data_IF_397107653744
#
_entry.id   IF_397107653744
#
_cell.length_a   1.000
_cell.length_b   1.000
_cell.length_c   1.000
_cell.angle_alpha   90.00
_cell.angle_beta   90.00
_cell.angle_gamma   90.00
#
_symmetry.space_group_name_H-M   'P 1'
#
loop_
_entity.id
_entity.type
_entity.pdbx_description
1 polymer ?
#
# COMPACT_ATOMS: atom_id res chain seq x y z
N UNK A 1 60.71 58.35 6.94
CA UNK A 1 59.30 58.10 5.91
C UNK A 1 59.34 56.50 5.62
N UNK A 2 58.58 55.97 5.95
CA UNK A 2 57.86 54.74 5.19
C UNK A 2 58.52 53.53 5.88
N UNK A 3 58.06 52.94 6.25
CA UNK A 3 57.45 51.28 6.42
C UNK A 3 57.36 49.88 5.30
N UNK A 4 57.56 48.83 5.39
CA UNK A 4 56.16 48.18 5.19
C UNK A 4 56.17 47.21 6.15
N UNK A 5 55.08 47.04 6.58
CA UNK A 5 54.57 45.58 7.31
C UNK A 5 53.93 44.76 6.57
N UNK A 6 54.87 43.68 7.24
CA UNK A 6 54.22 42.22 6.64
C UNK A 6 53.46 41.76 7.67
N UNK A 7 52.20 41.66 6.94
CA UNK A 7 51.29 40.99 7.68
C UNK A 7 50.57 39.52 7.13
N UNK A 8 49.83 38.77 8.00
CA UNK A 8 49.37 37.59 7.46
C UNK A 8 50.04 36.22 7.24
N UNK A 9 50.10 35.24 7.67
CA UNK A 9 48.29 34.02 7.98
C UNK A 9 48.80 33.11 9.18
N UNK A 10 48.32 33.21 10.10
CA UNK A 10 48.47 31.76 11.30
C UNK A 10 46.86 31.77 11.09
N UNK A 11 47.05 30.41 9.95
CA UNK A 11 45.87 29.51 9.77
C UNK A 11 45.86 28.41 10.68
N UNK A 12 45.03 28.08 11.60
CA UNK A 12 44.68 26.83 12.48
C UNK A 12 43.94 26.73 11.76
N UNK A 13 43.17 25.51 12.13
CA UNK A 13 42.09 24.83 11.72
C UNK A 13 41.92 23.20 11.50
N UNK A 14 42.33 22.32 11.72
CA UNK A 14 42.24 20.92 11.99
C UNK A 14 41.36 20.72 11.76
N UNK A 15 40.49 20.44 10.37
CA UNK A 15 39.01 19.59 10.00
C UNK A 15 39.77 18.53 9.71
N UNK A 16 39.78 17.38 10.54
CA UNK A 16 39.40 15.93 10.75
C UNK A 16 37.92 15.90 9.99
N UNK A 17 38.09 15.69 8.94
CA UNK A 17 36.20 15.55 8.59
C UNK A 17 36.42 13.81 8.99
N UNK A 18 35.37 13.92 9.88
CA UNK A 18 35.22 12.27 10.44
C UNK A 18 34.35 11.58 9.99
N UNK A 19 35.35 10.73 9.34
CA UNK A 19 35.50 9.46 8.50
C UNK A 19 34.24 8.53 9.56
N UNK A 20 32.46 8.59 8.86
CA UNK A 20 31.71 7.92 9.69
C UNK A 20 31.90 6.17 9.53
N UNK A 21 32.59 5.98 10.16
CA UNK A 21 32.82 4.32 10.54
C UNK A 21 31.98 3.33 9.43
N UNK A 22 32.27 2.55 8.88
CA UNK A 22 31.41 1.56 8.04
C UNK A 22 30.37 0.44 9.13
N UNK A 23 30.49 0.68 10.28
CA UNK A 23 30.02 -0.22 10.82
C UNK A 23 28.65 0.84 12.20
N UNK A 24 28.31 2.36 11.72
CA UNK A 24 27.41 2.95 12.30
C UNK A 24 25.89 2.46 11.54
N UNK A 25 25.20 1.13 12.63
CA UNK A 25 23.98 1.21 12.38
C UNK A 25 23.15 2.54 13.14
N UNK A 26 21.87 3.14 12.27
CA UNK A 26 21.69 4.27 12.37
C UNK A 26 20.34 3.53 13.19
N UNK A 27 20.26 3.96 14.72
CA UNK A 27 19.31 2.88 15.73
C UNK A 27 17.65 3.16 15.43
N UNK A 28 17.81 4.72 14.39
CA UNK A 28 16.38 5.40 14.01
C UNK A 28 16.12 5.28 12.73
N UNK A 29 17.03 4.26 11.59
CA UNK A 29 16.52 3.84 10.81
C UNK A 29 15.30 3.18 10.66
N UNK A 30 14.56 3.28 9.96
CA UNK A 30 13.09 2.20 9.54
C UNK A 30 13.69 1.44 8.23
N UNK A 31 12.91 -0.15 8.65
CA UNK A 31 13.52 -0.93 7.73
C UNK A 31 12.03 -1.34 7.08
N UNK A 32 11.67 -1.11 5.82
CA UNK A 32 10.46 -1.51 4.90
C UNK A 32 10.67 -2.23 4.12
N UNK A 33 9.70 -3.49 3.85
CA UNK A 33 9.53 -4.29 2.83
C UNK A 33 8.78 -4.03 1.71
N UNK A 34 9.23 -3.56 0.63
CA UNK A 34 9.07 -3.43 -0.76
C UNK A 34 8.19 -4.48 -1.64
N UNK A 35 7.55 -4.36 -1.58
CA UNK A 35 6.60 -5.74 -1.88
C UNK A 35 5.83 -5.06 -3.51
N UNK A 36 6.80 -6.03 -4.77
CA UNK A 36 5.85 -5.83 -6.36
C UNK A 36 5.31 -6.98 -6.71
N UNK A 37 5.53 -8.00 -6.36
CA UNK A 37 4.69 -9.47 -7.20
C UNK A 37 3.55 -9.03 -7.89
N UNK A 38 3.65 -9.56 -9.08
CA UNK A 38 2.66 -9.11 -10.07
C UNK A 38 2.25 -10.82 -10.59
N UNK A 39 1.18 -11.21 -10.73
CA UNK A 39 0.38 -12.40 -11.16
C UNK A 39 -0.56 -12.17 -12.41
N UNK A 40 -0.89 -10.91 -12.82
CA UNK A 40 -2.11 -10.10 -13.00
C UNK A 40 -1.63 -8.95 -14.38
N UNK A 41 -2.11 -8.10 -14.16
CA UNK A 41 -1.41 -6.88 -15.05
C UNK A 41 -0.09 -6.45 -14.30
N UNK A 42 0.72 -6.15 -14.93
CA UNK A 42 2.11 -5.48 -14.58
C UNK A 42 2.30 -4.15 -15.17
N UNK A 43 2.40 -3.16 -13.98
CA UNK A 43 2.44 -1.70 -14.68
C UNK A 43 3.77 -1.40 -15.04
N UNK A 44 4.17 -0.56 -15.78
CA UNK A 44 5.49 0.01 -16.18
C UNK A 44 6.07 0.71 -15.46
N UNK A 45 5.11 1.68 -14.40
CA UNK A 45 5.99 2.15 -13.59
C UNK A 45 6.53 1.55 -12.06
N UNK A 46 6.27 0.21 -11.83
CA UNK A 46 6.75 -0.31 -10.98
C UNK A 46 8.79 -0.45 -11.25
N UNK A 47 9.77 -0.04 -11.59
CA UNK A 47 10.83 0.58 -11.53
C UNK A 47 10.97 1.51 -11.24
N UNK A 48 10.43 2.58 -11.56
CA UNK A 48 10.13 4.09 -11.37
C UNK A 48 9.51 4.15 -9.83
N UNK A 49 8.62 3.49 -9.30
CA UNK A 49 8.27 3.72 -8.20
C UNK A 49 9.29 2.91 -7.24
N UNK A 50 10.03 1.66 -7.30
CA UNK A 50 11.49 1.12 -6.76
C UNK A 50 12.41 2.13 -6.35
N UNK A 51 12.60 3.15 -7.59
CA UNK A 51 14.25 3.53 -7.93
C UNK A 51 13.95 5.05 -7.52
N UNK A 52 12.03 5.90 -6.97
CA UNK A 52 11.64 6.66 -6.06
C UNK A 52 11.49 6.53 -4.88
N UNK A 53 11.07 5.43 -4.14
CA UNK A 53 11.55 5.27 -3.25
C UNK A 53 12.16 5.10 -2.43
N UNK A 54 13.48 4.38 -3.09
CA UNK A 54 15.21 4.35 -2.67
C UNK A 54 15.56 5.98 -2.51
N UNK A 55 15.38 6.30 -3.91
CA UNK A 55 15.93 7.95 -3.71
C UNK A 55 15.51 8.60 -2.26
N UNK A 56 14.36 8.32 -2.22
CA UNK A 56 13.76 9.30 -1.35
C UNK A 56 13.67 8.74 0.21
N UNK A 57 13.74 7.35 0.16
CA UNK A 57 13.97 7.13 1.73
C UNK A 57 14.87 7.57 2.78
N UNK A 58 16.30 7.99 2.20
CA UNK A 58 17.00 8.56 3.50
C UNK A 58 16.83 9.92 4.04
N UNK A 59 15.86 10.74 3.13
CA UNK A 59 15.54 11.82 3.50
C UNK A 59 14.19 11.71 4.65
N UNK A 60 13.48 10.43 4.52
CA UNK A 60 12.76 10.46 5.36
C UNK A 60 13.31 9.27 7.02
N UNK A 61 14.30 8.80 6.49
CA UNK A 61 15.23 8.08 7.63
C UNK A 61 14.44 6.28 7.13
N UNK A 62 14.11 6.13 6.41
CA UNK A 62 13.47 4.64 5.99
C UNK A 62 14.55 3.66 4.79
N UNK A 63 14.66 3.25 4.39
CA UNK A 63 15.72 1.57 4.04
C UNK A 63 14.20 0.67 3.12
N UNK A 64 14.54 0.66 2.12
CA UNK A 64 13.51 -0.29 1.05
C UNK A 64 14.38 -1.38 0.80
N UNK A 65 14.08 -2.61 1.22
CA UNK A 65 14.60 -4.02 0.61
C UNK A 65 13.42 -4.13 -0.24
N UNK A 66 13.65 -4.24 -1.73
CA UNK A 66 12.77 -4.53 -2.67
C UNK A 66 12.75 -5.64 -2.84
N UNK A 67 11.22 -6.40 -3.14
CA UNK A 67 11.29 -8.21 -4.18
C UNK A 67 10.08 -8.41 -4.20
N UNK A 68 10.35 -9.31 -5.35
CA UNK A 68 9.03 -9.50 -5.93
C UNK A 68 9.02 -11.37 -5.77
N UNK A 69 9.58 -11.97 -4.40
CA UNK A 69 9.88 -13.22 -4.67
C UNK A 69 8.58 -13.43 -3.06
N UNK A 70 7.98 -14.24 -3.70
CA UNK A 70 7.05 -14.88 -2.76
C UNK A 70 7.77 -15.40 -1.37
N UNK A 71 8.26 -15.95 -1.69
CA UNK A 71 9.15 -17.01 -1.08
C UNK A 71 9.90 -15.84 0.50
N UNK A 72 9.59 -14.61 0.61
CA UNK A 72 10.41 -13.53 1.34
C UNK A 72 9.26 -13.53 2.71
N UNK A 73 7.94 -13.58 2.58
CA UNK A 73 7.18 -13.87 3.19
C UNK A 73 6.87 -15.33 3.76
N UNK A 74 7.47 -15.14 4.89
CA UNK A 74 8.00 -15.69 6.06
C UNK A 74 7.97 -15.21 7.71
N UNK A 75 7.58 -15.95 8.44
CA UNK A 75 7.69 -15.18 9.96
C UNK A 75 8.77 -14.72 10.23
N UNK A 76 10.01 -15.19 9.76
CA UNK A 76 11.77 -14.96 10.84
C UNK A 76 11.73 -13.98 9.63
N UNK A 77 11.19 -13.74 8.30
CA UNK A 77 12.01 -12.43 7.37
C UNK A 77 10.83 -11.03 7.81
N UNK A 78 9.60 -11.20 8.03
CA UNK A 78 8.93 -10.38 8.16
C UNK A 78 9.36 -9.92 9.47
N UNK A 79 9.99 -10.28 10.40
CA UNK A 79 10.29 -9.98 11.96
C UNK A 79 11.39 -8.91 11.33
N UNK A 80 12.10 -8.40 10.25
CA UNK A 80 12.92 -7.73 10.26
C UNK A 80 12.72 -6.14 9.76
N UNK A 81 10.95 -6.56 9.85
CA UNK A 81 10.30 -4.93 8.84
C UNK A 81 9.48 -4.33 9.68
N UNK A 82 9.64 -3.07 9.61
CA UNK A 82 9.02 -2.14 10.80
C UNK A 82 7.45 -1.53 10.15
N UNK A 83 7.81 -1.59 8.59
CA UNK A 83 6.53 -1.84 7.69
C UNK A 83 6.30 -2.82 6.72
N UNK A 84 5.12 -2.92 5.87
CA UNK A 84 5.34 -3.75 4.78
C UNK A 84 4.52 -2.83 4.07
N UNK A 85 5.32 -2.52 2.71
CA UNK A 85 4.73 -1.85 1.59
C UNK A 85 4.57 -2.70 0.48
N UNK A 86 3.56 -2.53 -0.01
CA UNK A 86 3.14 -3.40 -1.28
C UNK A 86 2.80 -2.40 -2.27
N UNK A 87 3.22 -2.09 -3.83
CA UNK A 87 3.25 -1.92 -4.64
C UNK A 87 2.55 -2.28 -5.91
N UNK A 88 1.56 -1.33 -6.42
CA UNK A 88 1.56 -2.49 -7.92
C UNK A 88 1.21 -3.54 -7.99
N UNK A 89 0.87 -4.31 -6.52
CA UNK A 89 1.11 -5.90 -6.50
C UNK A 89 -0.73 -6.66 -7.01
N UNK A 90 -0.25 -7.57 -7.79
CA UNK A 90 -1.78 -8.18 -8.41
C UNK A 90 -2.08 -9.90 -8.09
N UNK A 91 -2.96 -9.87 -8.19
CA UNK A 91 -3.45 -11.55 -7.93
C UNK A 91 -2.22 -12.50 -6.96
N UNK A 92 -2.02 -12.26 -5.67
CA UNK A 92 -1.01 -12.64 -4.38
C UNK A 92 -1.98 -14.10 -3.66
N UNK A 93 -2.09 -14.90 -4.70
CA UNK A 93 -3.65 -15.70 -4.16
C UNK A 93 -2.67 -16.60 -2.85
N UNK A 94 -1.81 -17.24 -2.80
CA UNK A 94 -1.55 -18.21 -1.86
C UNK A 94 -0.35 -18.02 -0.53
N UNK A 95 0.69 -17.68 -1.02
CA UNK A 95 2.14 -17.80 -0.32
C UNK A 95 2.17 -16.65 0.74
N UNK A 96 2.57 -16.87 1.92
CA UNK A 96 3.19 -16.23 2.82
C UNK A 96 1.81 -15.60 3.88
N UNK A 97 0.52 -16.00 3.85
CA UNK A 97 -0.89 -15.22 4.27
C UNK A 97 -0.59 -15.50 5.98
N UNK A 98 -0.28 -16.80 6.13
CA UNK A 98 0.10 -16.77 7.77
C UNK A 98 1.33 -15.90 8.04
N UNK A 99 2.16 -15.46 7.64
CA UNK A 99 3.34 -15.09 7.98
C UNK A 99 2.75 -13.20 8.00
N UNK A 100 2.13 -13.17 7.17
CA UNK A 100 1.39 -11.68 7.10
C UNK A 100 0.11 -11.34 8.29
N UNK A 101 -0.60 -12.28 8.37
CA UNK A 101 -1.85 -12.39 9.73
C UNK A 101 -0.88 -11.84 10.66
N UNK A 102 0.38 -12.90 11.00
CA UNK A 102 1.11 -12.80 12.31
C UNK A 102 2.08 -11.78 12.20
N UNK A 103 2.65 -11.26 11.52
CA UNK A 103 2.80 -9.68 11.03
C UNK A 103 2.17 -8.95 12.46
N UNK A 104 0.87 -8.72 11.29
CA UNK A 104 -0.20 -7.85 11.89
C UNK A 104 -0.48 -7.86 13.07
N UNK A 105 -0.95 -9.22 13.84
CA UNK A 105 -1.53 -9.59 14.90
C UNK A 105 -0.30 -8.98 16.17
N UNK A 106 1.03 -8.95 15.70
CA UNK A 106 2.19 -8.19 16.86
C UNK A 106 2.51 -6.95 16.40
N UNK A 107 1.09 -5.88 15.89
CA UNK A 107 1.73 -4.80 15.78
C UNK A 107 2.29 -4.03 14.27
N UNK A 108 2.37 -5.12 13.77
CA UNK A 108 2.85 -4.68 12.02
C UNK A 108 2.30 -3.82 11.55
N UNK A 109 2.95 -2.89 10.67
CA UNK A 109 2.52 -1.94 9.93
C UNK A 109 2.38 -1.69 8.53
N UNK A 110 1.58 -1.15 8.13
CA UNK A 110 1.13 -1.66 6.44
C UNK A 110 0.84 -0.55 5.82
N UNK A 111 1.28 -0.11 4.86
CA UNK A 111 0.84 0.41 3.34
C UNK A 111 0.75 -0.36 2.14
N UNK A 112 -0.19 -0.09 1.26
CA UNK A 112 -0.40 -0.47 0.08
C UNK A 112 -0.16 0.82 -1.05
N UNK A 113 -0.10 0.95 -2.23
CA UNK A 113 -0.65 1.42 -3.16
C UNK A 113 -1.18 1.22 -4.18
N UNK A 114 -2.15 2.10 -5.24
CA UNK A 114 -2.94 1.83 -6.39
C UNK A 114 -3.20 0.09 -6.47
N UNK A 115 -2.57 -0.67 -7.08
CA UNK A 115 -2.89 -1.78 -7.81
C UNK A 115 -2.95 -2.91 -6.41
N UNK A 116 -2.12 -2.46 -5.25
CA UNK A 116 -1.93 -3.18 -3.95
C UNK A 116 -3.58 -4.01 -3.93
N UNK A 117 -4.71 -2.72 -4.28
CA UNK A 117 -5.90 -2.92 -4.04
C UNK A 117 -6.46 -4.52 -4.75
N UNK A 118 -5.90 -4.53 -5.89
CA UNK A 118 -6.09 -5.67 -6.37
C UNK A 118 -5.40 -7.22 -6.18
N UNK A 119 -4.56 -7.20 -5.09
CA UNK A 119 -3.65 -8.56 -4.98
C UNK A 119 -4.41 -9.76 -4.59
N UNK A 120 -6.01 -8.92 -4.51
CA UNK A 120 -6.61 -10.88 -3.17
C UNK A 120 -8.44 -10.30 -3.81
N UNK A 121 -7.96 -9.99 -5.31
CA UNK A 121 -9.80 -9.43 -5.89
C UNK A 121 -10.21 -11.16 -6.32
N UNK A 122 -9.48 -11.97 -6.83
CA UNK A 122 -9.93 -13.11 -7.63
C UNK A 122 -10.36 -13.83 -6.58
N UNK A 123 -9.79 -14.14 -5.10
CA UNK A 123 -9.56 -14.47 -4.10
C UNK A 123 -10.44 -13.87 -3.03
N UNK A 124 -11.31 -13.42 -2.65
CA UNK A 124 -11.62 -12.00 -1.24
C UNK A 124 -10.11 -13.00 -0.33
N UNK A 125 -10.10 -12.21 0.73
CA UNK A 125 -9.75 -12.88 1.73
C UNK A 125 -9.18 -11.76 2.99
N UNK A 126 -10.56 -11.68 4.09
CA UNK A 126 -10.56 -10.56 5.28
C UNK A 126 -9.21 -10.21 5.08
N UNK A 127 -8.19 -11.04 6.31
CA UNK A 127 -7.33 -10.25 6.62
C UNK A 127 -6.63 -9.31 5.54
N UNK A 128 -6.61 -9.25 4.64
CA UNK A 128 -6.12 -8.41 3.41
C UNK A 128 -6.95 -7.20 3.71
N UNK A 129 -8.42 -7.22 3.17
CA UNK A 129 -9.15 -6.77 2.60
C UNK A 129 -9.41 -5.35 4.30
N UNK A 130 -9.40 -5.73 4.88
CA UNK A 130 -9.53 -5.29 6.33
C UNK A 130 -8.34 -4.44 6.95
N UNK A 131 -7.42 -4.62 6.41
CA UNK A 131 -6.26 -4.51 6.70
C UNK A 131 -5.77 -3.00 5.68
N UNK A 132 -5.93 -3.19 4.50
CA UNK A 132 -6.20 -2.13 3.06
C UNK A 132 -7.22 -1.67 3.63
N UNK A 133 -8.26 -1.70 3.85
CA UNK A 133 -9.79 -1.16 4.25
C UNK A 133 -11.08 -1.03 3.16
N UNK A 134 -10.04 -1.23 2.29
CA UNK A 134 -11.30 -2.02 1.11
C UNK A 134 -10.68 -2.18 -0.39
N UNK A 135 -11.37 -3.54 -1.18
CA UNK A 135 -10.81 -3.82 -1.80
C UNK A 135 -10.71 -3.16 -3.31
N UNK A 136 -10.37 -3.12 -4.60
CA UNK A 136 -10.39 -3.01 -5.75
C UNK A 136 -12.12 -3.19 -6.07
N UNK A 137 -12.69 -3.02 -7.01
CA UNK A 137 -13.68 -3.13 -7.40
C UNK A 137 -14.24 -2.64 -9.54
N UNK A 138 -13.80 -1.42 -9.67
CA UNK A 138 -13.30 -1.52 -10.88
C UNK A 138 -12.37 0.11 -11.40
N UNK A 139 -12.76 0.53 -12.26
CA UNK A 139 -12.07 2.25 -12.51
C UNK A 139 -12.61 1.79 -13.99
N UNK A 140 -12.44 3.54 -14.32
CA UNK A 140 -13.30 4.17 -15.99
C UNK A 140 -11.85 4.13 -16.48
N UNK A 141 -11.89 4.21 -17.97
CA UNK A 141 -10.73 4.41 -18.60
C UNK A 141 -9.97 5.45 -17.83
N UNK A 142 -8.47 5.13 -17.86
CA UNK A 142 -7.56 6.45 -17.52
C UNK A 142 -7.86 8.02 -18.07
N UNK A 143 -7.88 8.67 -17.36
CA UNK A 143 -8.49 10.23 -16.96
C UNK A 143 -7.49 11.40 -16.74
N UNK A 144 -7.97 12.04 -16.79
CA UNK A 144 -7.50 13.84 -15.87
C UNK A 144 -8.70 13.97 -14.61
N UNK A 145 -8.34 13.57 -13.78
CA UNK A 145 -9.37 13.60 -12.52
C UNK A 145 -8.86 14.60 -11.89
N UNK A 146 -9.51 15.01 -10.38
CA UNK A 146 -9.57 16.27 -9.71
C UNK A 146 -9.48 15.09 -8.22
N UNK A 147 -8.43 15.25 -7.78
CA UNK A 147 -8.38 14.55 -6.45
C UNK A 147 -8.63 15.55 -5.31
N UNK A 148 -9.67 15.43 -4.28
CA UNK A 148 -9.73 16.48 -3.12
C UNK A 148 -9.44 16.09 -1.47
N UNK A 149 -8.19 17.07 -1.45
CA UNK A 149 -7.87 16.97 0.26
C UNK A 149 -9.11 16.69 1.19
N UNK A 150 -9.39 15.66 2.09
CA UNK A 150 -10.36 15.44 3.33
C UNK A 150 -9.41 16.21 4.66
N UNK A 151 -8.53 16.08 4.73
CA UNK A 151 -7.72 15.69 6.31
C UNK A 151 -6.99 17.00 5.95
N UNK A 152 -6.85 17.73 6.62
CA UNK A 152 -5.71 18.47 7.19
C UNK A 152 -4.88 18.30 8.49
N UNK A 153 -3.71 18.50 8.49
CA UNK A 153 -2.56 18.33 9.27
C UNK A 153 -1.71 16.88 9.03
N UNK A 154 -2.73 16.00 8.55
CA UNK A 154 -1.74 14.75 7.99
C UNK A 154 -0.29 14.90 7.49
N UNK A 155 0.83 14.34 7.76
CA UNK A 155 1.90 14.23 6.70
C UNK A 155 1.39 13.98 5.62
N UNK A 156 0.69 13.07 5.05
CA UNK A 156 -0.02 12.67 3.44
C UNK A 156 -0.18 13.71 2.68
N UNK A 157 -1.04 14.45 3.26
CA UNK A 157 -1.95 15.84 2.59
C UNK A 157 -1.21 17.20 3.01
N UNK A 158 0.00 17.49 4.02
CA UNK A 158 0.37 18.73 4.03
C UNK A 158 1.09 18.93 2.97
N UNK A 159 1.67 18.11 2.16
CA UNK A 159 2.82 18.73 0.65
C UNK A 159 2.21 18.59 0.01
N UNK A 160 0.46 19.03 -0.32
CA UNK A 160 -0.46 18.42 -1.14
C UNK A 160 -1.11 19.89 -1.12
N UNK A 161 -1.83 20.43 -2.44
CA UNK A 161 -2.96 21.48 -2.65
C UNK A 161 -4.08 20.31 -2.11
N UNK A 162 -5.32 21.76 -2.02
CA UNK A 162 -6.30 21.24 -1.04
C UNK A 162 -7.15 20.44 -2.54
N UNK A 163 -6.55 21.01 -4.10
CA UNK A 163 -7.22 19.81 -5.16
C UNK A 163 -6.25 19.71 -5.97
N UNK A 164 -5.88 18.70 -6.30
CA UNK A 164 -4.62 18.00 -6.69
C UNK A 164 -5.27 17.04 -8.39
N UNK A 165 -5.05 17.82 -9.41
CA UNK A 165 -5.21 17.15 -10.80
C UNK A 165 -4.22 16.54 -11.48
N UNK A 166 -4.72 14.99 -12.19
CA UNK A 166 -3.49 14.33 -12.94
C UNK A 166 -3.94 13.58 -13.76
N UNK A 167 -3.32 13.24 -14.47
CA UNK A 167 -4.24 11.81 -15.71
C UNK A 167 -3.75 10.65 -14.91
N UNK A 168 -5.06 9.98 -14.28
CA UNK A 168 -5.18 8.74 -13.25
C UNK A 168 -6.02 7.88 -13.69
N UNK A 169 -6.12 6.76 -12.90
CA UNK A 169 -7.18 5.54 -12.96
C UNK A 169 -8.02 5.91 -11.57
N UNK A 170 -9.27 6.54 -11.53
CA UNK A 170 -10.46 6.58 -10.61
C UNK A 170 -10.79 5.36 -10.34
N UNK A 171 -10.05 4.66 -9.26
CA UNK A 171 -10.98 3.69 -8.34
C UNK A 171 -11.71 3.41 -7.51
N UNK A 172 -12.98 2.64 -8.21
CA UNK A 172 -14.10 2.33 -7.34
C UNK A 172 -13.43 0.82 -6.00
N UNK A 173 -14.01 0.90 -5.51
CA UNK A 173 -14.18 0.13 -3.98
C UNK A 173 -15.03 -0.82 -3.78
N UNK A 174 -14.81 -1.92 -3.48
CA UNK A 174 -16.20 -3.06 -3.37
C UNK A 174 -16.59 -2.63 -1.63
N UNK A 175 -16.44 -1.95 -0.79
CA UNK A 175 -16.80 -1.05 0.42
C UNK A 175 -16.58 0.00 0.60
N UNK A 176 -17.30 0.58 1.37
CA UNK A 176 -16.54 2.15 2.21
C UNK A 176 -16.14 1.49 3.40
N UNK A 177 -14.96 2.29 3.12
CA UNK A 177 -13.61 1.96 4.08
C UNK A 177 -13.75 2.62 5.90
N UNK A 178 -14.89 3.85 5.37
CA UNK A 178 -15.01 4.12 6.91
C UNK A 178 -15.73 3.05 7.73
N UNK A 179 -15.92 2.07 7.06
CA UNK A 179 -17.23 1.14 7.55
C UNK A 179 -15.78 0.32 8.78
N UNK A 180 -14.61 0.58 8.58
CA UNK A 180 -13.46 -0.36 9.35
C UNK A 180 -13.09 0.98 10.29
N UNK A 181 -13.30 1.74 10.33
CA UNK A 181 -12.96 3.16 10.95
C UNK A 181 -11.98 4.27 10.44
N UNK A 182 -11.52 3.68 8.75
CA UNK A 182 -10.32 4.40 8.36
C UNK A 182 -11.21 5.71 7.80
N UNK A 183 -10.22 6.23 7.85
CA UNK A 183 -9.95 8.39 7.69
C UNK A 183 -9.55 8.36 6.59
N UNK A 184 -10.21 9.16 5.59
CA UNK A 184 -10.09 10.21 4.49
C UNK A 184 -8.87 10.76 4.44
N UNK A 185 -7.84 10.52 3.52
CA UNK A 185 -6.92 11.34 2.82
C UNK A 185 -7.24 12.37 1.67
N UNK A 186 -8.12 11.68 0.93
CA UNK A 186 -7.94 11.99 -0.64
C UNK A 186 -9.84 11.57 -0.44
N UNK A 187 -10.23 12.44 -1.21
CA UNK A 187 -11.68 11.85 -2.28
C UNK A 187 -11.12 12.64 -3.81
N UNK A 188 -12.28 11.92 -4.50
CA UNK A 188 -11.95 12.33 -5.51
C UNK A 188 -13.33 13.32 -6.60
N UNK A 189 -13.31 14.09 -6.78
CA UNK A 189 -14.62 15.24 -7.27
C UNK A 189 -14.88 14.21 -8.29
N UNK A 190 -16.14 13.94 -8.22
CA UNK A 190 -17.31 13.65 -8.97
C UNK A 190 -17.63 14.16 -10.66
N UNK A 191 -17.42 15.51 -10.72
CA UNK A 191 -17.78 16.17 -11.42
C UNK A 191 -16.24 16.68 -12.32
N UNK A 192 -15.25 15.98 -12.06
CA UNK A 192 -13.67 15.84 -12.87
C UNK A 192 -13.28 14.39 -13.48
N UNK A 193 -14.08 14.06 -13.76
CA UNK A 193 -13.74 12.45 -14.66
C UNK A 193 -15.48 11.95 -14.73
N UNK A 194 -15.39 11.25 -16.08
CA UNK A 194 -16.54 10.26 -16.69
C UNK A 194 -16.23 9.28 -16.23
N UNK A 195 -16.88 8.75 -15.13
CA UNK A 195 -17.60 7.36 -14.11
C UNK A 195 -18.13 6.52 -15.80
N UNK A 196 -17.88 5.72 -16.09
CA UNK A 196 -18.52 4.48 -17.03
C UNK A 196 -19.31 3.10 -16.50
N UNK A 197 -19.05 3.20 -15.09
CA UNK A 197 -19.57 1.93 -14.37
C UNK A 197 -20.53 2.30 -13.45
N UNK A 198 -21.58 1.61 -12.62
CA UNK A 198 -22.06 1.44 -11.15
C UNK A 198 -21.34 1.39 -10.35
N UNK A 199 -21.06 2.73 -9.96
CA UNK A 199 -20.65 2.56 -8.68
C UNK A 199 -21.21 1.98 -7.24
N UNK A 200 -20.83 0.67 -6.88
CA UNK A 200 -21.13 0.23 -5.43
C UNK A 200 -21.27 1.48 -4.22
N UNK A 201 -21.91 0.50 -3.44
CA UNK A 201 -22.05 1.43 -2.29
C UNK A 201 -20.23 1.43 -1.11
N UNK A 202 -19.45 2.33 -2.25
CA UNK A 202 -18.41 2.74 -1.06
C UNK A 202 -18.22 4.05 -0.52
N UNK A 203 -19.38 4.63 -0.84
CA UNK A 203 -19.76 5.56 0.73
C UNK A 203 -19.15 7.23 -0.60
N UNK A 204 -20.04 8.39 0.20
CA UNK A 204 -19.47 9.52 0.00
C UNK A 204 -18.57 10.44 0.78
N UNK A 205 -17.54 11.43 0.96
CA UNK A 205 -17.39 11.47 -0.61
C UNK A 205 -16.77 10.33 -1.26
N UNK A 206 -16.34 9.97 -2.72
CA UNK A 206 -15.38 8.75 -3.07
C UNK A 206 -14.08 8.49 -2.66
N UNK A 207 -13.77 7.67 -1.84
CA UNK A 207 -12.51 7.33 -1.14
C UNK A 207 -11.54 6.96 -2.09
N UNK A 208 -10.12 7.87 -1.85
CA UNK A 208 -9.10 7.32 -2.83
C UNK A 208 -7.40 7.23 -2.20
N UNK A 209 -7.65 7.94 -0.95
CA UNK A 209 -6.40 7.67 -0.24
C UNK A 209 -7.05 7.72 1.00
N UNK A 210 -6.80 7.00 2.10
CA UNK A 210 -7.32 6.56 3.56
C UNK A 210 -6.00 5.88 4.55
N UNK A 211 -6.28 6.17 5.27
CA UNK A 211 -5.63 5.50 6.79
C UNK A 211 -6.26 5.09 7.94
N UNK A 212 -5.99 4.02 8.66
CA UNK A 212 -6.45 3.13 9.65
C UNK A 212 -5.37 3.02 11.03
N UNK A 213 -5.83 3.10 12.15
CA UNK A 213 -5.00 3.04 13.44
C UNK A 213 -5.43 1.97 14.07
N UNK A 214 -6.64 1.17 13.80
CA UNK A 214 -6.33 -0.06 14.31
C UNK A 214 -7.00 -1.43 13.21
N UNK A 215 -6.86 -0.97 12.48
CA UNK A 215 -7.22 -2.51 11.47
C UNK A 215 -6.21 -3.47 10.91
N UNK A 216 -4.78 -2.96 11.45
CA UNK A 216 -4.24 -3.61 10.48
C UNK A 216 -3.87 -5.57 11.38
N UNK A 217 -4.98 -6.21 11.00
CA UNK A 217 -5.23 -7.55 11.47
C UNK A 217 -5.88 -7.83 12.60
N UNK A 218 -5.98 -6.91 13.55
CA UNK A 218 -5.97 -7.42 14.84
C UNK A 218 -7.41 -7.86 14.84
N UNK A 219 -7.57 -9.04 15.18
CA UNK A 219 -8.86 -9.95 15.95
C UNK A 219 -9.32 -8.89 16.94
N UNK A 220 -10.24 -8.39 17.13
CA UNK A 220 -10.94 -8.20 18.78
C UNK A 220 -11.01 -9.39 19.46
N UNK A 221 -10.32 -9.28 20.50
CA UNK A 221 -10.88 -10.53 21.62
C UNK A 221 -11.68 -10.53 22.48
N UNK A 222 -12.63 -10.76 22.54
CA UNK A 222 -13.89 -10.15 23.78
C UNK A 222 -13.33 -10.89 25.08
N UNK A 223 -13.34 -9.59 26.44
CA UNK A 223 -12.77 -10.12 27.51
C UNK A 223 -11.80 -9.18 27.74
N UNK A 224 -10.63 -8.94 26.87
CA UNK A 224 -9.72 -8.19 27.46
C UNK A 224 -9.32 -6.59 27.04
N UNK A 225 -8.75 -5.57 27.22
CA UNK A 225 -8.55 -4.60 27.14
C UNK A 225 -7.65 -4.87 25.28
N UNK A 226 -8.86 -4.43 24.54
CA UNK A 226 -8.22 -4.69 23.44
C UNK A 226 -7.70 -6.19 22.41
N UNK A 227 -7.52 -5.92 21.46
CA UNK A 227 -6.48 -6.90 20.74
C UNK A 227 -5.05 -6.35 20.95
N UNK A 228 -3.84 -7.34 20.98
CA UNK A 228 -2.37 -6.92 20.78
C UNK A 228 -2.68 -5.73 20.17
N UNK A 229 -1.47 -4.50 20.63
CA UNK A 229 -0.95 -3.41 20.38
C UNK A 229 -1.39 -2.98 18.84
N UNK A 230 -2.61 -2.52 17.87
CA UNK A 230 -2.51 -2.26 16.56
C UNK A 230 -1.43 -1.85 15.79
N UNK A 231 -1.52 -2.21 14.88
CA UNK A 231 -0.16 -0.89 13.79
C UNK A 231 -1.13 -0.39 13.09
N UNK A 232 -0.64 0.71 12.24
CA UNK A 232 -1.20 1.42 11.61
C UNK A 232 -1.14 1.03 9.91
N UNK A 233 -2.21 1.01 9.31
CA UNK A 233 -2.33 1.17 7.69
C UNK A 233 -2.50 2.42 6.73
N UNK A 234 -1.85 2.65 6.04
CA UNK A 234 -2.58 3.41 4.93
C UNK A 234 -2.58 2.93 3.48
N UNK A 235 -3.12 3.81 2.78
CA UNK A 235 -3.48 3.28 1.25
C UNK A 235 -3.61 4.86 0.59
N UNK A 236 -3.43 4.51 -0.77
CA UNK A 236 -3.47 5.50 -1.58
C UNK A 236 -3.76 4.88 -2.97
N UNK A 237 -4.75 4.91 -3.87
CA UNK A 237 -5.25 3.88 -5.19
C UNK A 237 -4.31 5.10 -6.35
N UNK A 238 -3.70 6.00 -5.90
CA UNK A 238 -2.62 6.93 -7.11
C UNK A 238 -1.95 6.43 -7.31
N UNK A 239 -1.05 5.93 -8.22
CA UNK A 239 0.47 5.87 -8.91
C UNK A 239 0.66 4.99 -9.99
N UNK A 240 -0.62 4.82 -10.93
CA UNK A 240 -0.33 4.44 -12.43
C UNK A 240 0.67 5.03 -13.23
N UNK A 241 1.39 5.79 -13.32
CA UNK A 241 1.71 6.47 -14.42
C UNK A 241 3.41 6.50 -13.93
N UNK A 242 4.28 6.42 -14.49
CA UNK A 242 5.76 6.79 -14.59
C UNK A 242 5.55 8.40 -14.10
N UNK A 243 5.15 9.30 -14.85
CA UNK A 243 4.97 10.42 -14.30
C UNK A 243 4.40 10.98 -13.05
N UNK A 244 3.72 10.02 -12.20
CA UNK A 244 3.13 10.05 -10.80
C UNK A 244 3.91 9.73 -10.09
N UNK A 245 4.61 8.80 -10.25
CA UNK A 245 6.17 8.50 -9.40
C UNK A 245 7.28 9.37 -9.49
N UNK A 246 7.82 10.23 -10.46
CA UNK A 246 8.35 11.40 -10.79
C UNK A 246 7.61 12.54 -10.36
N UNK A 247 6.61 12.82 -9.72
CA UNK A 247 6.19 13.84 -9.18
C UNK A 247 6.30 14.27 -7.69
N UNK A 248 6.92 15.46 -7.25
CA UNK A 248 7.56 15.82 -5.45
C UNK A 248 6.20 15.51 -4.98
N UNK A 249 5.06 16.25 -5.45
CA UNK A 249 3.88 16.20 -4.50
C UNK A 249 3.48 14.93 -4.36
N UNK A 250 3.29 13.77 -4.94
CA UNK A 250 2.78 12.47 -4.92
C UNK A 250 3.94 11.85 -4.15
N UNK A 251 5.29 12.04 -4.38
CA UNK A 251 6.34 11.91 -3.39
C UNK A 251 5.82 11.88 -2.00
N UNK A 252 6.18 13.34 -2.10
CA UNK A 252 5.76 13.40 -0.45
C UNK A 252 4.55 13.06 -0.18
N UNK A 253 3.59 12.65 -0.49
CA UNK A 253 2.36 12.22 -0.04
C UNK A 253 2.49 11.01 0.00
N UNK A 254 2.94 9.77 -0.36
CA UNK A 254 3.28 8.85 -0.59
C UNK A 254 4.71 8.44 0.89
N UNK A 255 5.63 9.25 1.00
CA UNK A 255 6.43 9.28 2.13
C UNK A 255 6.12 9.80 3.16
N UNK A 256 5.17 10.95 3.23
CA UNK A 256 4.58 11.38 4.38
C UNK A 256 3.35 10.07 4.78
N UNK A 257 2.68 9.27 4.20
CA UNK A 257 1.56 8.45 4.67
C UNK A 257 2.68 7.30 5.51
N UNK A 258 3.81 6.67 4.85
CA UNK A 258 4.56 5.95 5.18
C UNK A 258 5.01 6.33 6.56
N UNK A 259 5.40 7.58 6.54
CA UNK A 259 6.36 8.32 7.89
C UNK A 259 4.93 8.06 8.85
N UNK A 260 3.17 8.58 9.15
CA UNK A 260 2.77 8.43 9.46
C UNK A 260 2.54 6.93 9.79
N UNK A 261 2.68 6.04 9.54
CA UNK A 261 2.51 4.91 9.73
C UNK A 261 3.49 4.27 10.02
N UNK A 262 4.59 4.50 9.85
CA UNK A 262 6.13 4.30 11.40
C UNK A 262 5.96 5.13 11.86
N UNK A 263 5.18 5.93 12.29
CA UNK A 263 4.62 6.87 13.61
C UNK A 263 4.03 5.95 14.51
N UNK A 264 3.42 5.00 14.33
CA UNK A 264 2.44 4.39 15.20
C UNK A 264 3.43 3.48 16.37
N UNK A 265 2.77 3.26 17.69
CA UNK A 265 3.08 3.27 18.92
C UNK A 265 3.90 1.72 18.59
N UNK A 266 3.43 0.72 17.72
CA UNK A 266 4.08 -0.74 17.08
C UNK A 266 5.22 -0.18 16.50
N UNK A 267 5.82 0.81 16.39
CA UNK A 267 6.86 0.90 15.15
C UNK A 267 7.81 0.34 16.03
N UNK A 268 8.69 -0.77 15.91
CA UNK A 268 10.90 -0.75 15.92
C UNK A 268 10.80 -0.15 14.79
N UNK A 269 11.97 0.63 15.63
CA UNK A 269 13.22 1.24 14.71
C UNK A 269 14.87 0.68 14.81
N UNK A 270 15.00 -0.50 15.36
CA UNK A 270 16.05 -1.43 15.23
C UNK A 270 15.69 -2.19 16.40
N UNK A 271 14.75 -2.95 16.33
CA UNK A 271 14.73 -4.64 17.64
C UNK A 271 13.48 -5.51 16.85
N UNK A 272 13.78 -6.29 16.29
CA UNK A 272 12.59 -7.34 15.60
C UNK A 272 11.21 -7.63 16.34
N UNK A 273 10.00 -8.01 15.69
CA UNK A 273 9.57 -9.10 15.93
C UNK A 273 9.16 -9.46 17.34
N UNK A 274 10.45 -10.11 17.83
CA UNK A 274 10.32 -11.57 19.11
C UNK A 274 11.10 -11.33 19.72
N UNK A 275 11.36 -11.03 21.34
CA UNK A 275 11.79 -10.89 22.25
C UNK A 275 13.47 -11.85 22.05
N UNK A 276 14.42 -12.01 21.59
CA UNK A 276 15.60 -12.32 21.56
C UNK A 276 16.85 -11.57 22.41
N UNK A 277 16.58 -10.25 22.77
CA UNK A 277 17.39 -9.50 23.54
C UNK A 277 16.95 -8.94 24.37
N UNK A 278 15.59 -8.60 25.00
CA UNK A 278 15.12 -8.47 26.10
C UNK A 278 15.83 -6.53 26.00
N UNK A 279 15.36 -6.28 24.78
CA UNK A 279 15.40 -4.88 24.24
C UNK A 279 14.53 -4.14 24.13
N UNK A 280 13.64 -3.09 25.08
CA UNK A 280 12.45 -2.12 24.69
C UNK A 280 12.19 -1.93 23.52
N UNK A 281 10.98 -1.94 22.86
CA UNK A 281 10.94 -1.81 21.51
C UNK A 281 11.06 0.08 21.70
N UNK A 282 12.17 0.98 20.84
CA UNK A 282 12.18 1.97 21.08
C UNK A 282 11.11 2.80 20.14
N UNK A 283 10.04 3.15 20.87
CA UNK A 283 8.85 3.30 20.56
C UNK A 283 9.60 5.56 19.86
N UNK A 284 9.17 5.72 18.95
CA UNK A 284 9.36 7.33 18.44
C UNK A 284 8.72 7.74 19.59
N UNK A 285 9.77 8.97 19.67
CA UNK A 285 8.83 9.58 20.97
C UNK A 285 8.36 11.01 19.77
N UNK A 286 7.00 11.02 20.68
CA UNK A 286 6.41 12.03 19.25
C UNK A 286 4.66 11.54 19.23
N UNK A 287 4.40 9.66 19.22
CA UNK A 287 3.47 8.99 19.55
C UNK A 287 2.72 9.49 20.88
N UNK A 288 2.17 10.76 21.03
CA UNK A 288 1.07 10.96 22.81
C UNK A 288 0.07 10.41 21.98
N UNK A 289 -0.51 9.47 22.34
CA UNK A 289 -1.45 9.11 22.57
C UNK A 289 -2.68 10.30 23.65
N UNK A 290 -3.22 10.85 22.50
CA UNK A 290 -4.36 11.64 23.69
C UNK A 290 -5.77 11.17 24.12
N UNK A 291 -5.46 10.81 25.07
CA UNK A 291 -6.60 9.83 26.15
C UNK A 291 -6.24 10.82 27.38
N UNK A 292 -5.45 12.18 26.86
CA UNK A 292 -6.01 13.10 28.09
C UNK A 292 -6.34 14.49 27.61
N UNK A 293 -7.50 14.65 28.02
CA UNK A 293 -7.83 15.79 27.79
C UNK A 293 -7.46 17.21 28.06
N UNK A 294 -7.10 17.97 27.02
CA UNK A 294 -7.21 19.42 27.06
C UNK A 294 -6.45 20.16 26.09
N UNK A 295 -7.16 20.90 25.37
CA UNK A 295 -6.62 21.96 24.22
C UNK A 295 -5.62 21.93 23.47
N UNK A 296 -5.56 22.40 22.44
CA UNK A 296 -5.44 22.20 20.95
C UNK A 296 -3.31 22.72 21.31
N UNK A 297 -2.57 21.32 21.09
CA UNK A 297 -1.33 22.40 20.79
C UNK A 297 -1.02 20.90 19.40
N UNK A 298 -0.73 21.66 17.90
CA UNK A 298 -0.20 20.83 17.05
C UNK A 298 1.24 20.42 17.27
N UNK A 299 1.48 18.76 17.37
CA UNK A 299 2.91 18.34 17.80
C UNK A 299 3.18 17.56 16.45
N UNK A 300 3.51 18.27 15.61
CA UNK A 300 4.14 17.10 14.42
C UNK A 300 5.39 18.26 14.10
N UNK A 301 6.45 18.03 15.41
CA UNK A 301 7.86 18.34 14.49
C UNK A 301 8.72 17.17 13.80
N UNK A 302 8.61 17.18 12.19
CA UNK A 302 9.09 16.03 11.97
C UNK A 302 10.71 15.65 12.75
N UNK A 303 10.22 14.07 12.28
CA UNK A 303 11.75 13.80 13.06
C UNK A 303 13.03 13.75 12.04
N UNK A 304 13.72 15.13 12.62
CA UNK A 304 15.07 15.65 12.12
C UNK A 304 15.29 14.65 10.51
N UNK A 305 15.06 15.90 9.39
CA UNK A 305 15.86 15.70 7.62
C UNK A 305 15.12 16.47 7.15
N UNK A 306 13.79 17.24 7.45
CA UNK A 306 12.46 17.91 6.88
C UNK A 306 12.93 19.16 6.03
N UNK A 307 14.40 19.29 6.09
CA UNK A 307 14.88 20.81 5.22
C UNK A 307 15.43 20.54 4.15
N UNK A 308 15.44 18.94 3.72
CA UNK A 308 16.12 18.55 2.77
C UNK A 308 15.35 19.01 1.60
N UNK A 309 15.64 19.64 0.53
CA UNK A 309 15.28 19.47 -0.70
C UNK A 309 15.14 18.35 -1.28
N UNK A 310 13.80 18.19 -1.75
CA UNK A 310 13.57 16.72 -2.56
C UNK A 310 14.49 16.49 -3.80
N UNK A 311 15.47 15.26 -4.26
CA UNK A 311 16.08 14.68 -4.70
C UNK A 311 15.48 14.96 -6.25
N UNK A 312 16.42 15.11 -6.81
CA UNK A 312 16.09 15.36 -8.51
C UNK A 312 15.49 14.29 -8.87
N UNK A 313 14.67 14.17 -9.42
CA UNK A 313 14.09 13.06 -10.34
C UNK A 313 14.69 12.10 -10.95
N UNK A 314 15.30 10.70 -10.26
CA UNK A 314 16.26 10.02 -11.07
C UNK A 314 15.65 9.62 -12.41
N UNK A 315 16.89 9.69 -13.59
CA UNK A 315 16.30 9.50 -15.20
C UNK A 315 15.32 8.00 -14.77
N UNK A 316 14.44 8.06 -15.95
CA UNK A 316 13.91 6.86 -16.21
C UNK A 316 14.72 5.83 -16.81
N UNK A 317 14.55 4.49 -15.84
CA UNK A 317 14.73 3.46 -16.72
C UNK A 317 14.75 3.21 -17.83
N UNK A 318 15.88 2.14 -18.16
CA UNK A 318 15.69 1.73 -19.55
C UNK A 318 14.68 0.84 -20.15
N UNK A 319 13.87 1.53 -21.47
CA UNK A 319 12.83 0.55 -21.19
C UNK A 319 13.02 -0.60 -21.56
N UNK A 320 12.37 -1.48 -20.55
CA UNK A 320 12.18 -3.12 -20.31
C UNK A 320 11.95 -3.51 -21.39
N UNK A 321 12.56 -4.08 -22.15
CA UNK A 321 12.32 -5.52 -23.46
C UNK A 321 11.00 -6.10 -22.64
N UNK A 322 9.71 -6.17 -23.69
CA UNK A 322 8.44 -7.01 -23.19
C UNK A 322 8.67 -8.49 -23.03
N UNK A 323 8.52 -8.79 -21.62
CA UNK A 323 8.72 -10.25 -21.47
C UNK A 323 7.62 -10.57 -20.89
N UNK A 324 6.79 -11.50 -21.27
CA UNK A 324 5.36 -12.50 -21.53
C UNK A 324 4.07 -11.46 -21.45
N UNK A 325 3.73 -11.47 -22.40
CA UNK A 325 2.17 -11.35 -22.39
C UNK A 325 1.40 -10.73 -21.53
N UNK A 326 1.48 -9.36 -21.79
CA UNK A 326 0.68 -8.34 -21.04
C UNK A 326 -0.77 -8.69 -21.22
N UNK A 327 -1.54 -9.10 -20.72
CA UNK A 327 -3.05 -9.44 -20.08
C UNK A 327 -3.76 -7.86 -20.17
N UNK A 328 -4.71 -7.27 -20.96
CA UNK A 328 -5.11 -6.44 -20.94
C UNK A 328 -5.25 -5.95 -19.73
N UNK A 329 -5.33 -4.84 -19.03
CA UNK A 329 -5.79 -4.27 -17.70
C UNK A 329 -7.33 -4.70 -17.51
N UNK A 330 -7.67 -5.57 -16.44
CA UNK A 330 -9.37 -6.29 -16.07
C UNK A 330 -10.20 -5.00 -15.51
N UNK A 331 -10.51 -3.79 -16.22
CA UNK A 331 -11.54 -3.17 -15.92
C UNK A 331 -12.29 -3.21 -15.05
N UNK A 332 -12.88 -4.46 -14.63
CA UNK A 332 -13.84 -4.50 -13.57
C UNK A 332 -13.35 -6.42 -12.95
N UNK A 333 -13.07 -6.27 -11.91
CA UNK A 333 -13.32 -7.14 -10.30
C UNK A 333 -14.30 -8.55 -10.83
N UNK A 334 -14.66 -9.74 -11.93
CA UNK A 334 -15.41 -10.56 -12.16
C UNK A 334 -15.18 -11.43 -11.17
N UNK A 335 -15.94 -12.46 -10.52
CA UNK A 335 -15.64 -13.84 -10.40
C UNK A 335 -16.51 -14.73 -11.25
N UNK A 336 -15.40 -15.23 -12.22
CA UNK A 336 -16.09 -16.13 -12.88
C UNK A 336 -16.74 -17.83 -12.64
N UNK A 337 -18.01 -17.56 -12.31
CA UNK A 337 -18.80 -18.55 -11.60
C UNK A 337 -18.88 -19.64 -13.11
N UNK A 338 -17.85 -20.52 -13.35
CA UNK A 338 -18.26 -21.59 -14.23
C UNK A 338 -19.12 -22.18 -13.78
N UNK A 339 -20.55 -21.68 -14.38
CA UNK A 339 -21.89 -22.63 -14.25
C UNK A 339 -21.54 -23.95 -15.79
N UNK A 340 -21.25 -24.86 -15.31
CA UNK A 340 -21.22 -25.89 -16.47
C UNK A 340 -22.94 -26.42 -16.73
N UNK A 341 -22.89 -25.72 -17.42
CA UNK A 341 -24.45 -26.15 -18.47
C UNK A 341 -23.84 -27.15 -19.83
N UNK A 342 -23.94 -28.07 -19.66
CA UNK A 342 -23.63 -28.74 -21.23
C UNK A 342 -24.95 -28.48 -21.54
N UNK A 343 -24.45 -28.10 -23.42
CA UNK A 343 -25.36 -28.02 -24.41
C UNK A 343 -25.13 -29.48 -25.18
N UNK A 344 -26.41 -29.98 -24.94
CA UNK A 344 -26.34 -30.96 -25.99
C UNK A 344 -26.89 -30.56 -27.08
N UNK A 345 -25.68 -31.08 -28.11
CA UNK A 345 -26.45 -30.52 -29.59
C UNK A 345 -27.50 -31.55 -30.02
N UNK A 346 -28.59 -31.31 -30.84
CA UNK A 346 -29.40 -32.06 -31.27
C UNK A 346 -29.18 -31.82 -32.84
N UNK A 347 -28.82 -32.91 -33.74
CA UNK A 347 -28.50 -33.23 -34.93
C UNK A 347 -29.51 -33.66 -35.79
N UNK A 348 -30.53 -33.45 -36.66
CA UNK A 348 -31.64 -33.47 -37.36
C UNK A 348 -31.50 -35.43 -37.91
N UNK A 349 -32.23 -35.80 -37.81
CA UNK A 349 -32.19 -37.38 -38.23
C UNK A 349 -33.47 -37.61 -38.68
N UNK A 350 -33.85 -38.29 -40.35
CA UNK A 350 -35.39 -37.95 -40.87
C UNK A 350 -35.71 -39.11 -40.41
N UNK A 351 -37.02 -39.09 -40.88
CA UNK A 351 -38.54 -39.95 -40.55
C UNK A 351 -37.71 -41.53 -41.18
N UNK A 352 -38.22 -42.73 -40.28
CA UNK A 352 -38.90 -43.44 -40.59
C UNK A 352 -40.07 -44.58 -39.61
N UNK A 353 -41.15 -44.29 -39.63
CA UNK A 353 -42.09 -44.62 -39.09
C UNK A 353 -42.08 -46.57 -38.63
N UNK A 354 -42.60 -46.87 -37.50
CA UNK A 354 -43.41 -47.88 -37.37
C UNK A 354 -44.04 -48.35 -35.94
N UNK A 355 -45.39 -48.65 -36.27
CA UNK A 355 -46.23 -48.92 -34.47
C UNK A 355 -45.67 -50.04 -33.50
N UNK A 356 -46.51 -49.75 -32.29
CA UNK A 356 -46.77 -50.94 -31.81
C UNK A 356 -46.15 -51.10 -30.28
N UNK A 357 -46.58 -51.32 -29.87
CA UNK A 357 -46.57 -51.50 -27.98
C UNK A 357 -46.65 -51.04 -26.63
N UNK A 358 -47.66 -50.77 -26.06
CA UNK A 358 -47.99 -50.80 -24.32
C UNK A 358 -47.27 -52.06 -24.15
N UNK A 359 -46.61 -51.64 -22.63
CA UNK A 359 -47.23 -51.90 -21.81
C UNK A 359 -46.76 -51.93 -19.95
N UNK A 360 -47.29 -51.54 -19.38
CA UNK A 360 -47.47 -51.52 -17.57
C UNK A 360 -46.07 -51.53 -17.33
N UNK A 361 -45.98 -51.49 -16.18
CA UNK A 361 -45.25 -51.88 -14.80
C UNK A 361 -43.93 -51.17 -14.29
N UNK A 362 -44.45 -50.39 -13.37
CA UNK A 362 -44.47 -50.49 -11.87
C UNK A 362 -43.56 -51.53 -11.05
N UNK A 363 -42.88 -50.70 -9.83
CA UNK A 363 -41.68 -51.52 -8.95
C UNK A 363 -40.45 -51.59 -8.90
N UNK A 364 -39.55 -50.91 -8.44
CA UNK A 364 -39.87 -50.61 -6.53
C UNK A 364 -38.34 -50.72 -5.84
N UNK A 365 -37.50 -50.30 -5.50
CA UNK A 365 -36.18 -50.03 -4.72
C UNK A 365 -36.00 -49.27 -4.01
N UNK A 366 -35.99 -48.89 -2.86
CA UNK A 366 -35.16 -47.96 -1.91
C UNK A 366 -33.91 -47.82 -2.06
N UNK A 367 -32.91 -47.14 -2.04
CA UNK A 367 -32.37 -46.33 -0.39
C UNK A 367 -32.01 -44.85 -0.89
#
# INVERSE_FOLDING_TARGET
MIWPISFLLALGGIATAQESTPDYQNPLLAKVLLYTYTNGFRHDSIPVAIQQLKAWGPYYNISFDATEDQKDFTVANLAKYDALLFVHTTENNKSGQNAFVDYLSKGGNFAGVHAASVAFVSKTWPPWTDTLGSSFDHHPARQTATFVKEATGHPATNPTPDRWSFDEEVYSFSSDPRQLGAKLLFSVDPTSYKENNVVKEQGTPHPIAWYQEYAAGAVIKPGTPGPGVAGRSFFSSLGHNNSTWMDDTFMKHIMGGLSWTLASNTTRVSAGLYGASGIQPTVRIGASNANASSIAASPWSPVLGSDQVAPPPPPPPPKSTPTQSAQPEPTSGSVSTNSSSGAVMIAPVGIWGVVIGAICATLGGAF
#
